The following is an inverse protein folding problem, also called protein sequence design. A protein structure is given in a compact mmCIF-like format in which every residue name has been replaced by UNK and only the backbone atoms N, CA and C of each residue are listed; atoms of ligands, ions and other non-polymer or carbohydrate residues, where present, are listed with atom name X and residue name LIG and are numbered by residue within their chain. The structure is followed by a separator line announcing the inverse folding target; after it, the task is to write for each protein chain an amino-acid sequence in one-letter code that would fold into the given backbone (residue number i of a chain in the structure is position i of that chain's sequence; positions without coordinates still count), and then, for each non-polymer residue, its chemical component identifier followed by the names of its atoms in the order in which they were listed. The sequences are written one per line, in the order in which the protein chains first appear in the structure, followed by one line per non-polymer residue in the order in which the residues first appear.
data_IF_874616636974
#
_entry.id   IF_874616636974
#
_cell.length_a   1.000
_cell.length_b   1.000
_cell.length_c   1.000
_cell.angle_alpha   90.00
_cell.angle_beta   90.00
_cell.angle_gamma   90.00
#
_symmetry.space_group_name_H-M   'P 1'
#
loop_
_entity.id
_entity.type
_entity.pdbx_description
1 polymer ?
#
# COMPACT_ATOMS: atom_id res chain seq x y z
N UNK A 1 5.99 -3.66 11.95
CA UNK A 1 5.67 -3.72 10.75
C UNK A 1 5.34 -2.26 10.87
N UNK A 2 5.40 -1.41 9.48
CA UNK A 2 5.01 -0.22 9.19
C UNK A 2 4.72 -0.10 7.93
N UNK A 3 3.46 0.84 7.94
CA UNK A 3 2.50 0.49 6.63
C UNK A 3 2.47 2.24 5.93
N UNK A 4 2.81 2.43 4.91
CA UNK A 4 2.02 3.44 4.68
C UNK A 4 1.20 3.47 3.35
N UNK A 5 -0.30 4.28 3.98
CA UNK A 5 -1.31 4.56 3.37
C UNK A 5 -2.10 5.31 2.64
N UNK A 6 -2.25 5.16 1.20
CA UNK A 6 -2.03 6.30 0.48
C UNK A 6 -3.55 6.20 -0.17
N UNK A 7 -4.18 6.98 -0.46
CA UNK A 7 -5.31 7.51 -0.60
C UNK A 7 -6.35 8.59 -0.26
N UNK A 8 -6.65 9.68 -1.33
CA UNK A 8 -7.68 10.74 -1.27
C UNK A 8 -8.32 10.71 -0.72
N UNK A 9 -8.87 9.64 -0.06
CA UNK A 9 -10.48 9.41 0.52
C UNK A 9 -9.96 8.97 2.19
N UNK A 10 -9.80 10.21 3.27
CA UNK A 10 -9.63 10.73 4.40
C UNK A 10 -10.03 9.33 4.97
N UNK A 11 -11.63 9.29 4.94
CA UNK A 11 -12.62 8.06 5.54
C UNK A 11 -11.77 6.54 4.92
N UNK A 12 -11.00 5.99 3.83
CA UNK A 12 -11.06 5.48 3.02
C UNK A 12 -9.65 4.90 3.90
N UNK A 13 -8.34 5.83 4.00
CA UNK A 13 -7.49 5.90 4.46
C UNK A 13 -7.50 5.20 5.89
N UNK A 14 -8.50 5.89 6.69
CA UNK A 14 -8.89 5.40 8.47
C UNK A 14 -9.30 3.84 8.37
N UNK A 15 -10.08 3.63 7.22
CA UNK A 15 -10.86 2.21 7.59
C UNK A 15 -9.36 1.33 6.76
N UNK A 16 -8.38 1.61 5.83
CA UNK A 16 -7.65 0.68 6.07
C UNK A 16 -6.30 0.98 7.24
N UNK A 17 -6.39 1.93 7.82
CA UNK A 17 -5.41 2.00 8.46
C UNK A 17 -5.75 1.40 10.12
N UNK A 18 -6.89 1.29 10.17
CA UNK A 18 -7.40 0.47 11.62
C UNK A 18 -7.37 -0.85 11.18
N UNK A 19 -7.87 -1.34 10.38
CA UNK A 19 -7.47 -2.52 9.74
C UNK A 19 -6.07 -2.91 9.45
N UNK A 20 -4.92 -2.30 9.06
CA UNK A 20 -3.73 -2.69 9.86
C UNK A 20 -3.33 -2.56 11.25
N UNK A 21 -3.76 -1.74 11.77
CA UNK A 21 -3.04 -1.68 13.07
C UNK A 21 -3.90 -2.81 14.01
N UNK A 22 -4.84 -3.09 13.84
CA UNK A 22 -5.52 -4.37 14.26
C UNK A 22 -4.45 -5.62 14.38
N UNK A 23 -3.68 -5.48 12.69
CA UNK A 23 -2.76 -6.82 12.75
C UNK A 23 -1.75 -6.60 13.25
N UNK A 24 -1.12 -5.31 13.73
CA UNK A 24 -0.32 -5.52 14.85
C UNK A 24 1.45 -3.93 14.06
N UNK A 25 0.39 -3.05 13.04
CA UNK A 25 1.06 -2.61 11.71
C UNK A 25 1.15 -1.08 12.91
N UNK A 26 1.84 -0.33 12.25
CA UNK A 26 2.44 0.96 12.81
C UNK A 26 1.96 1.87 11.51
N UNK A 27 0.99 2.63 11.16
CA UNK A 27 0.66 3.55 10.06
C UNK A 27 0.90 4.98 9.74
N UNK A 28 0.95 5.31 8.30
CA UNK A 28 1.44 6.55 8.05
C UNK A 28 0.53 7.17 6.84
N UNK A 29 -0.30 7.54 7.24
CA UNK A 29 -1.17 7.83 6.20
C UNK A 29 -0.45 9.13 4.83
N UNK A 30 -1.27 8.89 3.65
CA UNK A 30 -1.07 10.23 2.56
C UNK A 30 -2.19 10.31 1.93
N UNK A 31 -2.23 11.67 1.29
CA UNK A 31 -3.94 11.94 1.00
C UNK A 31 -3.39 11.61 -0.79
N UNK A 32 -2.00 11.85 -1.48
CA UNK A 32 -1.40 11.50 -2.85
C UNK A 32 -0.62 11.15 -3.01
N UNK A 33 0.09 10.65 -4.28
CA UNK A 33 1.31 9.96 -4.42
C UNK A 33 2.33 10.88 -3.72
N UNK A 34 2.46 12.03 -4.03
CA UNK A 34 3.41 13.16 -3.56
C UNK A 34 3.74 13.13 -2.18
N UNK A 35 2.86 13.29 -1.35
CA UNK A 35 2.54 12.92 0.12
C UNK A 35 3.25 11.79 0.21
N UNK A 36 2.98 10.68 -0.62
CA UNK A 36 3.49 9.42 -0.11
C UNK A 36 4.94 9.66 -0.08
N UNK A 37 5.80 10.22 -1.63
CA UNK A 37 6.68 10.00 -1.76
C UNK A 37 7.26 11.18 -0.88
N UNK A 38 7.21 12.26 0.00
CA UNK A 38 7.75 12.50 0.86
C UNK A 38 7.79 12.04 2.47
N UNK A 39 6.84 11.14 2.05
CA UNK A 39 6.94 10.21 3.43
C UNK A 39 7.95 9.43 3.60
N UNK A 40 8.32 8.82 2.28
CA UNK A 40 9.86 7.81 2.02
C UNK A 40 10.61 8.87 2.29
N UNK A 41 11.03 10.07 1.31
CA UNK A 41 11.99 10.11 1.50
C UNK A 41 12.44 10.79 3.13
N UNK A 42 11.79 11.37 3.96
CA UNK A 42 11.63 11.61 5.29
C UNK A 42 12.18 10.63 6.29
N UNK A 43 12.39 9.31 6.01
CA UNK A 43 13.02 8.32 6.61
C UNK A 43 14.23 7.44 5.83
N UNK A 44 14.46 8.67 4.93
CA UNK A 44 15.85 8.85 4.12
C UNK A 44 16.02 7.28 3.08
N UNK A 45 16.38 6.12 3.54
CA UNK A 45 16.63 4.90 2.84
C UNK A 45 15.59 4.01 2.32
N UNK A 46 14.73 4.02 2.82
CA UNK A 46 13.62 3.85 2.49
C UNK A 46 12.80 2.70 3.66
N UNK A 47 14.00 1.93 4.65
CA UNK A 47 13.88 0.63 5.26
C UNK A 47 12.92 1.19 6.10
N UNK A 48 12.26 2.08 6.61
CA UNK A 48 11.00 2.45 7.68
C UNK A 48 9.70 1.81 7.56
N UNK A 49 9.69 1.91 6.21
CA UNK A 49 8.46 0.83 5.64
C UNK A 49 8.40 -0.51 5.11
N UNK A 50 7.36 -1.26 5.53
CA UNK A 50 7.12 -2.69 5.04
C UNK A 50 6.42 -2.52 4.10
N UNK A 51 5.09 -1.91 3.72
CA UNK A 51 4.24 -2.51 3.33
C UNK A 51 3.76 -1.03 2.69
N UNK A 52 3.69 -0.63 1.28
CA UNK A 52 2.87 0.49 0.71
C UNK A 52 0.98 -0.27 0.55
N UNK A 53 -0.19 0.57 0.72
CA UNK A 53 -1.51 0.39 0.55
C UNK A 53 -1.73 1.18 -0.48
N UNK A 54 -1.91 1.24 -1.59
CA UNK A 54 -2.32 2.72 -2.95
C UNK A 54 -3.55 2.33 -3.22
N UNK A 55 -3.98 3.63 -3.83
CA UNK A 55 -5.01 3.58 -4.56
C UNK A 55 -4.54 4.09 -5.79
N UNK A 56 -5.52 4.16 -6.92
CA UNK A 56 -5.26 4.24 -8.19
C UNK A 56 -5.35 5.59 -8.43
N UNK A 57 -6.82 6.08 -8.36
CA UNK A 57 -7.48 7.54 -8.68
C UNK A 57 -7.21 8.23 -7.43
N UNK A 58 -6.41 9.42 -7.75
CA UNK A 58 -5.33 10.32 -6.64
C UNK A 58 -5.30 11.56 -7.43
N UNK A 59 -5.43 12.34 -6.46
CA UNK A 59 -5.30 14.14 -7.80
C UNK A 59 -3.41 14.42 -7.14
N UNK A 60 -2.83 14.74 -7.99
CA UNK A 60 -1.47 15.35 -8.09
C UNK A 60 -0.44 14.23 -8.17
N UNK A 61 -0.96 12.98 -8.34
CA UNK A 61 0.09 11.94 -8.84
C UNK A 61 -0.97 10.57 -8.79
N UNK A 62 -1.35 10.02 -9.34
CA UNK A 62 -1.92 8.66 -9.53
C UNK A 62 -1.30 7.44 -8.65
N UNK A 63 -1.69 6.24 -8.61
CA UNK A 63 -1.51 4.91 -7.95
C UNK A 63 -0.34 4.21 -8.53
N UNK A 64 -0.42 4.22 -9.93
CA UNK A 64 0.17 3.79 -11.00
C UNK A 64 1.74 4.57 -11.59
N UNK A 65 1.43 5.87 -11.46
CA UNK A 65 2.53 6.43 -11.47
C UNK A 65 3.41 6.76 -9.59
N UNK A 66 2.77 6.21 -8.92
CA UNK A 66 3.63 6.87 -7.61
C UNK A 66 4.52 4.80 -7.64
N UNK A 67 3.83 3.93 -8.07
CA UNK A 67 4.34 2.46 -8.26
C UNK A 67 5.79 2.16 -9.14
N UNK A 68 5.46 2.98 -10.35
CA UNK A 68 6.57 3.14 -10.76
C UNK A 68 8.04 3.62 -10.49
N UNK A 69 7.24 5.32 -9.79
CA UNK A 69 8.56 5.66 -8.90
C UNK A 69 9.56 4.84 -8.20
N UNK A 70 8.50 4.30 -7.46
CA UNK A 70 9.05 3.36 -6.20
C UNK A 70 10.07 2.71 -6.66
N UNK A 71 9.95 1.79 -7.97
CA UNK A 71 10.43 1.36 -8.77
C UNK A 71 12.01 1.46 -8.91
N UNK A 72 11.79 2.59 -9.08
CA UNK A 72 12.89 3.44 -9.91
C UNK A 72 13.99 3.75 -8.82
N UNK A 73 13.44 3.96 -7.65
CA UNK A 73 14.30 4.41 -6.52
C UNK A 73 14.59 3.23 -6.32
N UNK A 74 16.47 2.38 -5.60
CA UNK A 74 17.02 1.45 -5.68
C UNK A 74 16.67 1.17 -3.76
N UNK A 75 16.71 2.53 -3.26
CA UNK A 75 16.59 2.81 -1.85
C UNK A 75 14.96 2.06 -1.29
N UNK A 76 13.83 2.21 -2.00
CA UNK A 76 12.61 1.53 -1.79
C UNK A 76 12.46 0.32 -2.02
N UNK A 77 13.41 -0.38 -2.95
CA UNK A 77 13.07 -1.59 -3.52
C UNK A 77 12.34 -2.82 -2.76
N UNK A 78 13.37 -2.88 -1.56
CA UNK A 78 12.23 -3.59 -0.20
C UNK A 78 10.97 -3.42 0.61
N UNK A 79 10.21 -2.07 -0.12
CA UNK A 79 8.94 -1.69 -0.10
C UNK A 79 8.35 -3.03 -0.38
N UNK A 80 7.16 -4.05 0.04
CA UNK A 80 5.87 -4.09 -0.61
C UNK A 80 4.77 -3.34 -1.01
N UNK A 81 4.43 -3.51 -2.12
CA UNK A 81 3.61 -2.27 -2.93
C UNK A 81 1.90 -3.17 -3.34
N UNK A 82 1.04 -3.03 -2.61
CA UNK A 82 -0.11 -3.50 -2.84
C UNK A 82 -1.26 -2.41 -3.14
N UNK A 83 -1.83 -2.50 -4.29
CA UNK A 83 -3.09 -1.65 -4.85
C UNK A 83 -4.46 -2.07 -3.77
N UNK A 84 -4.85 -0.68 -3.54
CA UNK A 84 -6.55 -1.17 -2.41
C UNK A 84 -7.07 -0.32 -3.04
N UNK A 85 -8.12 -0.20 -4.11
CA UNK A 85 -8.53 0.23 -4.85
C UNK A 85 -9.91 -0.11 -5.69
N UNK A 86 -10.60 0.78 -5.95
CA UNK A 86 -12.42 0.29 -6.54
C UNK A 86 -12.12 -0.22 -8.10
N UNK A 87 -10.29 0.23 -8.52
CA UNK A 87 -10.43 -0.13 -10.24
C UNK A 87 -10.48 -1.77 -9.80
N UNK A 88 -11.37 -2.12 -10.86
CA UNK A 88 -11.37 -3.77 -11.02
C UNK A 88 -11.21 -4.48 -12.56
N UNK A 89 -10.96 -3.52 -13.42
CA UNK A 89 -10.44 -3.89 -14.78
C UNK A 89 -9.27 -5.03 -15.17
N UNK A 90 -9.42 -5.17 -15.64
CA UNK A 90 -8.23 -6.83 -16.19
C UNK A 90 -6.84 -5.65 -15.79
N UNK A 91 -6.81 -5.31 -17.12
CA UNK A 91 -6.08 -4.64 -17.82
C UNK A 91 -5.67 -3.26 -16.72
N UNK A 92 -6.25 -3.00 -16.13
CA UNK A 92 -5.68 -2.16 -15.00
C UNK A 92 -4.51 -2.87 -13.85
N UNK A 93 -5.32 -4.10 -13.86
CA UNK A 93 -4.67 -5.18 -12.33
C UNK A 93 -3.88 -5.45 -13.30
N UNK A 94 -3.26 -6.12 -14.39
CA UNK A 94 -2.06 -6.04 -15.44
C UNK A 94 -0.91 -5.17 -14.90
N UNK A 95 -1.22 -3.77 -15.84
CA UNK A 95 -0.42 -2.61 -15.63
C UNK A 95 0.06 -2.81 -14.43
N UNK A 96 -0.75 -2.50 -13.02
CA UNK A 96 -0.16 -2.05 -11.89
C UNK A 96 1.07 -3.10 -11.48
N UNK A 97 0.69 -4.70 -11.63
CA UNK A 97 1.17 -5.68 -11.40
C UNK A 97 2.85 -5.68 -12.44
N UNK A 98 2.41 -5.51 -13.77
CA UNK A 98 3.93 -4.99 -14.32
C UNK A 98 4.66 -4.01 -14.25
N UNK A 99 4.10 -2.59 -13.54
CA UNK A 99 5.10 -1.61 -13.11
C UNK A 99 5.35 -1.87 -11.92
N UNK A 100 5.09 -3.09 -11.00
CA UNK A 100 6.16 -3.96 -9.63
C UNK A 100 5.38 -3.27 -8.54
N UNK A 101 3.89 -3.46 -8.38
CA UNK A 101 2.50 -3.92 -7.34
C UNK A 101 2.80 -5.54 -7.37
N UNK A 102 3.31 -5.93 -6.09
CA UNK A 102 3.23 -7.15 -5.73
C UNK A 102 1.59 -7.80 -5.12
N UNK A 103 0.73 -7.03 -5.34
CA UNK A 103 -0.75 -7.67 -5.41
C UNK A 103 -1.56 -6.41 -5.20
N UNK A 104 -2.68 -6.84 -5.49
CA UNK A 104 -4.22 -6.06 -5.68
C UNK A 104 -5.13 -6.70 -4.69
N UNK A 105 -5.95 -5.47 -4.07
CA UNK A 105 -7.05 -5.57 -3.40
C UNK A 105 -8.23 -4.57 -3.99
N UNK A 106 -9.43 -5.52 -4.18
CA UNK A 106 -10.12 -4.67 -4.71
C UNK A 106 -11.27 -4.27 -3.73
N UNK A 107 -12.04 -2.77 -4.02
CA UNK A 107 -12.51 -2.30 -2.35
C UNK A 107 -14.02 -2.22 -2.97
N UNK A 108 -15.41 -2.59 -2.22
CA UNK A 108 -14.65 -3.17 -0.77
C UNK A 108 -14.37 -4.06 -0.55
N UNK A 109 -13.93 -4.16 0.40
CA UNK A 109 -13.10 -5.46 0.86
C UNK A 109 -13.42 -5.92 2.44
N UNK A 110 -13.65 -7.17 2.51
CA UNK A 110 -13.41 -7.21 4.21
C UNK A 110 -12.13 -7.30 4.95
N UNK A 111 -11.68 -7.17 5.98
CA UNK A 111 -10.65 -7.24 6.81
C UNK A 111 -10.45 -8.75 6.57
N UNK A 112 -10.50 -9.81 6.83
CA UNK A 112 -10.70 -11.39 6.48
C UNK A 112 -9.54 -11.43 4.66
N UNK A 113 -10.20 -10.63 3.68
CA UNK A 113 -9.28 -10.54 2.58
C UNK A 113 -8.32 -9.77 2.77
N UNK A 114 -7.86 -8.64 3.45
CA UNK A 114 -6.66 -8.13 3.73
C UNK A 114 -5.65 -9.00 3.92
N UNK A 115 -6.20 -9.61 5.41
CA UNK A 115 -5.76 -10.67 6.06
C UNK A 115 -4.78 -11.31 5.61
N UNK A 116 -5.48 -12.20 4.51
CA UNK A 116 -5.22 -13.11 3.48
C UNK A 116 -3.88 -12.88 2.70
N UNK A 117 -4.49 -11.41 1.81
CA UNK A 117 -3.14 -10.91 1.04
C UNK A 117 -1.83 -10.78 1.97
N UNK A 118 -1.87 -9.96 2.77
CA UNK A 118 -0.97 -10.10 4.16
C UNK A 118 -0.01 -10.93 4.43
N UNK A 119 -1.10 -11.98 4.35
CA UNK A 119 -0.32 -13.75 5.14
C UNK A 119 0.24 -14.23 3.95
N UNK A 120 -0.16 -14.10 2.48
CA UNK A 120 0.37 -14.75 1.44
C UNK A 120 1.74 -13.72 1.23
N UNK A 121 1.94 -12.58 1.05
CA UNK A 121 2.96 -12.01 1.39
C UNK A 121 3.85 -11.88 1.86
N UNK A 122 3.82 -13.04 3.40
CA UNK A 122 4.31 -12.90 4.28
C UNK A 122 4.85 -11.93 5.66
N UNK A 123 3.26 -10.91 5.54
CA UNK A 123 3.22 -9.10 6.15
C UNK A 123 2.36 -9.58 7.29
N UNK A 124 2.17 -10.46 7.59
CA UNK A 124 1.06 -10.76 8.79
C UNK A 124 1.89 -10.80 10.05
N UNK A 125 2.40 -9.87 10.63
CA UNK A 125 2.53 -9.45 12.18
C UNK A 125 2.48 -10.44 13.21
N UNK A 126 0.90 -10.52 13.39
CA UNK A 126 0.44 -11.18 14.38
C UNK A 126 0.42 -12.66 14.21
N UNK A 127 0.98 -13.13 15.16
CA UNK A 127 1.13 -14.90 15.51
C UNK A 127 0.00 -15.24 16.02
N UNK A 128 -0.87 -15.93 14.91
CA UNK A 128 -2.13 -16.35 15.75
C UNK A 128 -2.25 -17.60 16.13
N UNK A 129 -1.05 -18.40 15.70
CA UNK A 129 -1.35 -20.00 17.10
C UNK A 129 -0.17 -19.78 18.02
N UNK A 130 0.34 -18.54 18.66
CA UNK A 130 1.38 -18.27 19.35
C UNK A 130 0.78 -18.50 20.61
#
# INVERSE_FOLDING_TARGET
MKALVIDDSRTMRRIVSTVLKDFGYETVEAGDGQQALDALAAVGDGTGFDLACIDWNMPVMDGLTFVTKVRENRAWRGITLMMVTTESEHGQIVRALAAGAHEYLIKPFTPDALRDKLELLGLLPIEEWA
#
